data_IF_247556396037
#
_entry.id   IF_247556396037
#
_cell.length_a   1.000
_cell.length_b   1.000
_cell.length_c   1.000
_cell.angle_alpha   90.00
_cell.angle_beta   90.00
_cell.angle_gamma   90.00
#
_symmetry.space_group_name_H-M   'P 1'
#
loop_
_entity.id
_entity.type
_entity.pdbx_description
1 polymer ?
#
# COMPACT_ATOMS: atom_id res chain seq x y z
N UNK A 1 -21.74 -6.33 -16.26
CA UNK A 1 -20.75 -6.98 -16.90
C UNK A 1 -19.49 -6.00 -16.52
N UNK A 2 -19.01 -5.48 -17.26
CA UNK A 2 -17.77 -4.15 -17.37
C UNK A 2 -17.91 -3.25 -16.25
N UNK A 3 -19.05 -2.68 -15.92
CA UNK A 3 -18.79 -1.43 -14.61
C UNK A 3 -18.36 -2.65 -13.58
N UNK A 4 -19.28 -3.88 -13.28
CA UNK A 4 -18.86 -4.57 -12.23
C UNK A 4 -17.55 -5.30 -11.51
N UNK A 5 -16.93 -5.52 -13.23
CA UNK A 5 -15.62 -5.92 -13.21
C UNK A 5 -14.80 -4.74 -12.72
N UNK A 6 -14.49 -3.49 -13.64
CA UNK A 6 -14.22 -2.36 -13.29
C UNK A 6 -14.46 -1.94 -11.08
N UNK A 7 -15.33 -1.94 -10.64
CA UNK A 7 -16.03 -1.96 -9.62
C UNK A 7 -14.72 -3.12 -8.43
N UNK A 8 -14.40 -4.09 -9.10
CA UNK A 8 -14.08 -5.18 -8.19
C UNK A 8 -12.90 -4.90 -8.64
N UNK A 9 -11.89 -4.24 -9.52
CA UNK A 9 -10.63 -3.95 -9.83
C UNK A 9 -10.41 -2.65 -8.91
N UNK A 10 -11.35 -1.66 -8.27
CA UNK A 10 -10.89 -0.50 -7.62
C UNK A 10 -10.90 -0.92 -6.37
N UNK A 11 -12.30 -1.81 -5.90
CA UNK A 11 -12.02 -2.68 -4.39
C UNK A 11 -11.08 -3.02 -4.18
N UNK A 12 -10.18 -4.36 -4.73
CA UNK A 12 -9.01 -4.88 -4.75
C UNK A 12 -7.45 -3.91 -4.36
N UNK A 13 -8.14 -3.10 -5.59
CA UNK A 13 -6.75 -1.99 -5.43
C UNK A 13 -6.84 -1.04 -3.78
N UNK A 14 -7.80 -0.67 -3.42
CA UNK A 14 -8.06 -0.06 -1.88
C UNK A 14 -7.68 -0.82 -1.27
N UNK A 15 -8.26 -2.68 -1.10
CA UNK A 15 -7.84 -3.56 0.08
C UNK A 15 -6.38 -3.54 0.08
N UNK A 16 -5.37 -3.58 -1.20
CA UNK A 16 -4.13 -3.79 -1.36
C UNK A 16 -3.45 -2.24 -0.40
N UNK A 17 -3.87 -1.07 -1.03
CA UNK A 17 -3.61 -0.53 -0.59
C UNK A 17 -3.75 0.10 0.94
N UNK A 18 -4.68 -0.50 1.79
CA UNK A 18 -4.83 -0.43 3.05
C UNK A 18 -3.99 -1.39 3.80
N UNK A 19 -4.07 -2.55 3.35
CA UNK A 19 -2.92 -3.79 4.03
C UNK A 19 -1.64 -3.17 3.66
N UNK A 20 -1.11 -2.23 2.49
CA UNK A 20 0.19 -1.77 2.38
C UNK A 20 0.75 -1.30 3.43
N UNK A 21 0.04 0.05 4.01
CA UNK A 21 0.28 0.38 5.32
C UNK A 21 1.19 0.11 6.44
N UNK A 22 0.74 -1.22 5.94
CA UNK A 22 0.80 -2.56 7.58
C UNK A 22 2.53 -2.68 7.31
N UNK A 23 2.82 -2.68 6.09
CA UNK A 23 4.03 -3.23 5.47
C UNK A 23 4.86 -1.97 6.28
N UNK A 24 5.81 -2.41 6.90
CA UNK A 24 7.59 -1.63 6.80
C UNK A 24 8.04 -1.12 6.03
N UNK A 25 8.35 0.03 5.94
CA UNK A 25 9.19 1.05 4.71
C UNK A 25 8.25 1.53 4.00
N UNK A 26 6.61 1.14 3.13
CA UNK A 26 6.24 1.31 2.02
C UNK A 26 5.37 3.04 2.37
N UNK A 27 4.86 3.13 3.36
CA UNK A 27 4.73 4.63 3.44
C UNK A 27 5.76 5.39 3.65
N UNK A 28 6.75 4.86 4.17
CA UNK A 28 7.86 5.97 3.97
C UNK A 28 8.70 6.37 3.13
N UNK A 29 8.77 5.28 2.48
CA UNK A 29 9.57 5.12 0.84
C UNK A 29 8.45 6.06 -0.46
N UNK A 30 7.02 6.16 -0.36
CA UNK A 30 6.15 7.27 -0.91
C UNK A 30 6.38 8.74 -0.46
N UNK A 31 6.59 8.53 1.09
CA UNK A 31 6.96 10.06 1.70
C UNK A 31 8.40 10.18 1.00
N UNK A 32 8.95 9.49 0.79
CA UNK A 32 10.73 10.08 0.48
C UNK A 32 10.46 10.28 -1.18
N UNK A 33 9.97 9.19 -1.79
CA UNK A 33 10.03 9.76 -3.23
C UNK A 33 9.00 11.23 -3.70
N UNK A 34 8.36 11.81 -2.79
CA UNK A 34 7.51 12.88 -2.78
C UNK A 34 8.67 14.08 -2.70
N UNK A 35 9.08 13.83 -1.60
CA UNK A 35 10.18 14.52 -1.10
C UNK A 35 11.08 15.32 -1.88
N UNK A 36 11.60 13.83 -2.93
CA UNK A 36 12.52 14.14 -4.01
C UNK A 36 11.35 14.41 -5.46
N UNK A 37 10.21 14.76 -5.12
CA UNK A 37 9.35 15.54 -6.35
C UNK A 37 9.28 16.72 -6.61
N UNK A 38 9.23 17.10 -4.66
CA UNK A 38 9.52 18.28 -4.78
C UNK A 38 11.21 19.19 -5.14
N UNK A 39 12.11 18.69 -4.48
CA UNK A 39 13.20 18.93 -4.96
C UNK A 39 13.41 18.54 -6.63
N UNK A 40 12.79 18.44 -7.75
CA UNK A 40 12.56 18.19 -8.74
C UNK A 40 13.03 16.94 -9.30
N UNK A 41 13.83 16.19 -8.58
CA UNK A 41 14.73 15.53 -8.67
C UNK A 41 14.14 14.39 -9.51
N UNK A 42 12.69 14.06 -9.61
CA UNK A 42 12.14 13.41 -9.89
C UNK A 42 10.55 13.97 -10.70
N UNK A 43 10.10 13.08 -11.30
CA UNK A 43 8.30 13.83 -12.00
C UNK A 43 7.46 13.18 -10.82
N UNK A 44 6.16 13.88 -10.99
CA UNK A 44 5.14 13.81 -9.99
C UNK A 44 4.07 12.46 -10.86
N UNK A 45 4.32 12.55 -11.96
CA UNK A 45 4.06 11.19 -12.97
C UNK A 45 4.26 10.32 -12.48
N UNK A 46 5.78 9.86 -12.44
CA UNK A 46 6.26 8.51 -11.76
C UNK A 46 5.47 7.84 -9.99
N UNK A 47 5.39 8.74 -9.56
CA UNK A 47 4.46 9.03 -8.20
C UNK A 47 2.90 8.08 -8.35
N UNK A 48 2.20 9.29 -8.82
CA UNK A 48 0.94 9.39 -8.76
C UNK A 48 0.45 9.70 -10.46
N UNK A 49 -1.00 8.62 -10.42
CA UNK A 49 -1.58 9.36 -11.61
C UNK A 49 -2.66 10.11 -11.36
N UNK A 50 -2.85 10.07 -10.33
CA UNK A 50 -4.57 10.89 -9.65
C UNK A 50 -4.77 10.34 -8.60
N UNK A 51 -6.03 10.83 -8.83
CA UNK A 51 -6.80 9.96 -7.01
C UNK A 51 -8.13 8.88 -7.10
N UNK A 52 -8.09 7.81 -6.52
CA UNK A 52 -9.38 7.12 -6.53
C UNK A 52 -10.29 7.95 -6.25
N UNK A 53 -11.81 8.20 -6.24
CA UNK A 53 -12.81 9.13 -5.93
C UNK A 53 -13.53 8.06 -4.98
N UNK A 54 -14.13 9.03 -3.55
CA UNK A 54 -14.72 8.15 -2.93
C UNK A 54 -15.84 7.66 -3.46
N UNK A 55 -16.45 6.71 -3.80
CA UNK A 55 -17.88 6.10 -4.16
C UNK A 55 -18.64 6.66 -3.17
N UNK A 56 -19.25 7.62 -3.62
CA UNK A 56 -20.64 7.95 -3.80
C UNK A 56 -21.46 7.30 -4.20
N UNK A 57 -22.58 6.20 -3.56
CA UNK A 57 -23.65 5.41 -3.56
C UNK A 57 -24.31 6.66 -4.72
N UNK A 58 -23.86 6.59 -5.71
CA UNK A 58 -25.50 7.39 -6.76
C UNK A 58 -26.35 6.62 -6.74
N UNK A 59 -27.79 6.91 -5.85
CA UNK A 59 -28.70 7.11 -5.89
C UNK A 59 -29.29 6.66 -7.76
N UNK A 60 -29.22 5.57 -8.14
CA UNK A 60 -29.92 5.15 -9.20
C UNK A 60 -31.10 6.23 -9.96
N UNK A 61 -30.16 7.39 -10.42
CA UNK A 61 -30.46 8.27 -11.26
C UNK A 61 -31.07 7.37 -12.72
N UNK A 62 -32.81 7.42 -12.82
CA UNK A 62 -33.30 6.72 -14.26
C UNK A 62 -32.40 7.57 -15.09
N UNK A 63 -32.78 7.04 -16.24
CA UNK A 63 -32.42 7.71 -17.78
C UNK A 63 -33.15 8.98 -18.09
N UNK A 64 -32.75 9.95 -17.59
CA UNK A 64 -32.74 10.99 -17.84
C UNK A 64 -31.73 12.48 -17.90
N UNK A 65 -30.94 12.47 -16.64
CA UNK A 65 -29.93 13.53 -16.21
C UNK A 65 -29.32 13.88 -17.29
N UNK A 66 -29.61 15.13 -17.51
CA UNK A 66 -28.49 16.12 -18.69
C UNK A 66 -27.10 15.95 -18.82
N UNK A 67 -26.50 15.37 -17.05
CA UNK A 67 -25.20 15.61 -16.81
C UNK A 67 -24.36 14.67 -17.72
N UNK A 68 -25.19 13.15 -18.69
CA UNK A 68 -24.72 11.99 -19.49
C UNK A 68 -23.99 12.81 -20.90
N UNK A 69 -24.40 13.88 -21.06
CA UNK A 69 -24.44 14.67 -22.51
C UNK A 69 -23.23 15.67 -22.43
N UNK A 70 -22.75 15.75 -21.32
CA UNK A 70 -21.31 16.70 -21.52
C UNK A 70 -20.16 16.20 -21.25
N UNK A 71 -19.81 14.56 -20.99
CA UNK A 71 -18.81 13.94 -20.80
C UNK A 71 -18.40 13.16 -22.05
N UNK A 72 -19.46 13.56 -23.38
CA UNK A 72 -19.23 13.09 -24.74
C UNK A 72 -18.18 13.64 -25.63
N UNK A 73 -18.10 15.08 -25.30
CA UNK A 73 -17.74 16.51 -25.86
C UNK A 73 -16.41 16.83 -25.38
N UNK A 74 -15.14 16.23 -25.06
CA UNK A 74 -13.95 17.13 -24.86
C UNK A 74 -13.12 15.76 -25.32
N UNK A 75 -12.92 15.33 -26.14
CA UNK A 75 -11.90 14.26 -26.54
C UNK A 75 -10.68 15.53 -27.01
N UNK A 76 -9.83 15.92 -26.29
CA UNK A 76 -8.75 16.93 -26.45
C UNK A 76 -8.21 15.84 -24.56
N UNK A 77 -7.55 15.16 -24.74
CA UNK A 77 -6.24 14.58 -23.93
C UNK A 77 -5.34 15.38 -23.71
N UNK A 78 -6.05 16.43 -22.90
CA UNK A 78 -5.13 17.75 -21.81
C UNK A 78 -4.75 16.90 -21.07
N UNK A 79 -3.20 16.34 -21.09
CA UNK A 79 -2.77 15.19 -19.74
C UNK A 79 -2.58 16.24 -18.87
N UNK A 80 -3.67 16.60 -18.28
CA UNK A 80 -3.72 17.71 -17.06
C UNK A 80 -2.97 16.67 -15.78
N UNK A 81 -2.10 16.06 -15.42
CA UNK A 81 -1.88 15.71 -14.94
C UNK A 81 -2.73 15.65 -12.70
N UNK A 82 -2.37 14.99 -11.84
CA UNK A 82 -3.27 15.47 -11.07
C UNK A 82 -2.91 17.06 -10.60
N UNK A 83 -3.73 17.35 -9.84
CA UNK A 83 -4.06 19.27 -9.24
C UNK A 83 -2.87 19.23 -8.54
N UNK A 84 -1.95 19.45 -8.45
CA UNK A 84 -0.57 19.86 -7.71
C UNK A 84 -0.84 20.27 -6.50
N UNK A 85 -1.90 21.43 -6.10
CA UNK A 85 -2.48 21.91 -4.51
C UNK A 85 -2.96 20.47 -3.89
N UNK A 86 -4.15 19.68 -4.78
CA UNK A 86 -4.58 18.55 -3.89
C UNK A 86 -3.69 17.55 -3.91
N UNK A 87 -2.53 16.97 -4.42
CA UNK A 87 -1.72 16.70 -4.20
C UNK A 87 -0.85 16.97 -2.84
N UNK A 88 -0.55 18.32 -2.87
CA UNK A 88 0.48 18.59 -1.75
C UNK A 88 -0.48 18.30 -0.39
N UNK A 89 -2.13 19.11 -0.56
CA UNK A 89 -2.89 18.69 0.40
C UNK A 89 -2.39 17.45 0.99
N UNK A 90 -2.96 16.23 -0.05
CA UNK A 90 -2.91 15.05 0.68
C UNK A 90 -1.47 14.04 0.98
N UNK A 91 -0.41 14.24 0.65
CA UNK A 91 0.73 14.44 0.75
C UNK A 91 1.13 14.67 1.95
N UNK A 92 0.88 16.20 2.97
CA UNK A 92 1.17 16.12 4.12
C UNK A 92 0.24 16.23 4.84
N UNK A 93 -1.14 15.50 5.01
CA UNK A 93 -1.78 15.04 5.45
C UNK A 93 -1.39 13.36 5.93
N UNK A 94 -0.98 12.82 4.56
CA UNK A 94 -0.04 11.47 4.49
C UNK A 94 0.75 11.47 5.57
N UNK A 95 1.61 12.38 5.72
CA UNK A 95 2.98 12.95 6.41
C UNK A 95 2.84 12.67 7.61
N UNK A 96 1.72 13.86 7.93
CA UNK A 96 1.36 13.68 9.42
C UNK A 96 0.56 12.73 10.01
N UNK A 97 -0.55 11.89 9.14
CA UNK A 97 -1.24 11.11 9.85
C UNK A 97 0.00 9.94 10.16
N UNK A 98 1.10 9.44 9.17
CA UNK A 98 1.93 8.35 9.23
C UNK A 98 3.04 8.73 10.50
N UNK A 99 3.56 9.94 10.63
CA UNK A 99 4.13 10.58 12.42
C UNK A 99 3.57 10.33 13.59
N UNK A 100 2.53 10.34 13.44
CA UNK A 100 1.61 10.26 14.40
C UNK A 100 1.22 9.01 14.88
N UNK A 101 1.11 7.83 13.52
CA UNK A 101 1.22 6.22 13.68
C UNK A 101 2.62 5.71 14.36
N UNK A 102 3.71 6.28 13.94
CA UNK A 102 4.89 6.21 14.27
C UNK A 102 5.03 6.73 15.50
N UNK A 103 4.65 7.24 16.53
CA UNK A 103 4.92 8.03 17.87
C UNK A 103 3.94 6.94 18.85
N UNK A 104 2.73 6.35 17.98
CA UNK A 104 1.68 5.60 18.89
C UNK A 104 2.54 4.35 18.84
N UNK A 105 3.10 4.05 17.70
CA UNK A 105 3.92 2.44 17.80
C UNK A 105 5.20 2.67 18.27
N UNK A 106 5.90 3.74 18.79
CA UNK A 106 7.22 3.75 19.78
C UNK A 106 6.78 3.86 21.22
N UNK A 107 5.39 4.39 21.52
CA UNK A 107 5.11 4.61 22.79
C UNK A 107 4.46 3.22 23.47
N UNK A 108 3.44 2.54 22.68
CA UNK A 108 2.63 1.55 22.62
C UNK A 108 2.76 -0.16 22.30
N UNK A 109 3.51 0.37 21.15
CA UNK A 109 4.24 -1.14 21.06
C UNK A 109 2.88 -1.01 19.77
N UNK A 110 3.33 -1.98 18.55
CA UNK A 110 2.76 -1.94 16.84
C UNK A 110 1.53 -2.78 17.48
N UNK A 111 1.30 -3.69 18.20
CA UNK A 111 0.23 -4.90 18.32
C UNK A 111 -0.95 -4.10 19.23
N UNK A 112 -0.40 -3.10 19.73
CA UNK A 112 -1.64 -1.91 20.35
C UNK A 112 -3.10 -2.03 19.72
N UNK A 113 -4.16 -2.10 20.73
CA UNK A 113 -5.12 -1.25 19.98
C UNK A 113 -5.10 0.39 19.59
N UNK A 114 -4.18 1.08 20.20
CA UNK A 114 -4.43 2.55 19.68
C UNK A 114 -3.59 2.25 18.60
N UNK A 115 -2.47 1.79 18.35
CA UNK A 115 -1.64 1.65 16.82
C UNK A 115 -1.96 1.03 16.04
N UNK A 116 -3.18 -0.17 16.00
CA UNK A 116 -4.37 -0.20 15.04
C UNK A 116 -4.56 0.68 14.48
N UNK A 117 -5.48 1.51 15.76
CA UNK A 117 -6.79 1.90 15.02
C UNK A 117 -5.85 3.50 14.12
N UNK A 118 -4.51 3.84 14.62
CA UNK A 118 -3.78 4.63 13.81
C UNK A 118 -3.53 4.20 12.19
N UNK A 119 -3.08 2.64 12.58
CA UNK A 119 -2.96 2.38 10.86
C UNK A 119 -4.33 2.23 10.26
N UNK A 120 -5.41 1.93 10.87
CA UNK A 120 -6.66 2.39 10.11
C UNK A 120 -6.98 3.57 9.58
N UNK A 121 -6.78 4.86 10.48
CA UNK A 121 -6.92 5.48 9.76
C UNK A 121 -5.51 6.12 8.70
N UNK A 122 -4.55 6.01 8.73
CA UNK A 122 -3.45 6.11 8.11
C UNK A 122 -3.61 4.94 6.69
N UNK A 123 -4.33 3.91 6.35
CA UNK A 123 -5.56 3.12 5.24
C UNK A 123 -6.15 3.78 4.09
N UNK A 124 -6.99 4.44 5.46
CA UNK A 124 -8.07 5.01 5.01
C UNK A 124 -7.94 6.47 4.08
N UNK A 125 -6.44 6.94 4.47
CA UNK A 125 -5.75 8.13 3.77
C UNK A 125 -5.21 7.80 2.37
N UNK A 126 -4.55 6.20 2.64
CA UNK A 126 -3.59 5.84 1.55
C UNK A 126 -4.19 5.14 0.69
N UNK A 127 -5.48 4.64 0.76
CA UNK A 127 -6.39 3.59 -0.34
C UNK A 127 -6.93 4.79 -1.31
N UNK A 128 -6.89 6.14 -1.25
CA UNK A 128 -7.45 6.93 -2.53
C UNK A 128 -6.39 7.48 -3.18
N UNK A 129 -4.75 7.31 -2.85
CA UNK A 129 -3.92 7.50 -3.73
C UNK A 129 -3.85 6.20 -5.23
N UNK A 130 -3.78 6.59 -6.21
CA UNK A 130 -3.49 6.40 -7.45
C UNK A 130 -2.35 6.33 -7.93
N UNK A 131 -1.44 5.51 -7.36
CA UNK A 131 0.24 5.35 -7.73
C UNK A 131 0.12 5.14 -8.92
N UNK A 132 1.57 5.46 -9.98
CA UNK A 132 1.95 4.93 -11.24
C UNK A 132 1.76 3.63 -11.40
N UNK A 133 1.83 2.32 -12.29
CA UNK A 133 2.24 1.50 -12.88
C UNK A 133 3.93 1.29 -12.31
N UNK A 134 4.36 2.04 -12.37
CA UNK A 134 6.05 1.92 -11.92
C UNK A 134 5.90 1.86 -9.86
N UNK A 135 5.30 2.94 -9.51
CA UNK A 135 5.49 2.78 -7.90
C UNK A 135 4.76 1.79 -7.76
N UNK A 136 3.63 0.75 -8.41
CA UNK A 136 3.44 -0.24 -7.94
C UNK A 136 4.52 -1.75 -7.94
N UNK A 137 5.13 -1.30 -9.19
CA UNK A 137 6.05 -2.38 -9.38
C UNK A 137 7.49 -2.10 -8.12
N UNK A 138 8.07 -0.80 -7.80
CA UNK A 138 8.99 -0.64 -6.44
C UNK A 138 8.10 -1.22 -5.28
N UNK A 139 6.73 -0.92 -4.98
CA UNK A 139 6.04 -1.35 -3.99
C UNK A 139 6.13 -3.05 -3.60
N UNK A 140 5.84 -3.73 -4.78
CA UNK A 140 5.98 -5.08 -5.23
C UNK A 140 7.39 -5.85 -4.92
N UNK A 141 8.33 -4.90 -5.60
CA UNK A 141 9.22 -5.44 -5.25
C UNK A 141 10.20 -5.63 -3.88
N UNK A 142 9.67 -4.24 -2.71
CA UNK A 142 9.70 -4.94 -1.35
C UNK A 142 9.24 -5.51 -0.74
N UNK A 143 8.22 -6.22 -1.01
CA UNK A 143 7.94 -7.53 -0.25
C UNK A 143 8.25 -8.70 -0.80
N UNK A 144 8.36 -8.95 -1.76
CA UNK A 144 9.26 -9.40 -2.20
C UNK A 144 10.36 -9.76 -2.29
N UNK A 145 11.94 -8.75 -2.41
CA UNK A 145 12.88 -8.69 -1.76
C UNK A 145 13.32 -8.79 -0.41
N UNK A 146 12.08 -8.63 0.74
CA UNK A 146 12.18 -9.02 2.11
C UNK A 146 11.75 -10.86 2.22
N UNK A 147 10.41 -11.30 1.62
CA UNK A 147 10.66 -12.44 1.55
C UNK A 147 11.51 -13.53 0.70
N UNK A 148 12.07 -13.01 0.17
CA UNK A 148 13.59 -13.67 -0.67
C UNK A 148 14.57 -13.56 0.16
N UNK A 149 14.59 -12.56 1.15
CA UNK A 149 15.73 -12.72 2.38
C UNK A 149 15.66 -13.31 3.97
N UNK A 150 14.17 -13.46 4.07
CA UNK A 150 13.63 -14.52 4.60
C UNK A 150 13.59 -15.71 4.61
N UNK A 151 13.16 -16.16 3.39
CA UNK A 151 13.31 -17.59 2.63
C UNK A 151 14.90 -17.89 3.00
N UNK A 152 16.03 -17.12 2.43
CA UNK A 152 17.43 -17.46 2.38
C UNK A 152 17.67 -17.88 4.09
N UNK A 153 16.98 -17.01 5.26
CA UNK A 153 17.71 -17.33 6.18
C UNK A 153 16.62 -18.25 7.02
N UNK A 154 15.56 -18.83 6.56
CA UNK A 154 14.72 -20.03 6.15
C UNK A 154 15.66 -21.01 6.32
N UNK A 155 16.12 -20.69 5.19
CA UNK A 155 17.15 -22.22 4.18
C UNK A 155 18.29 -22.44 5.42
N UNK A 156 18.88 -21.46 5.41
CA UNK A 156 20.01 -21.33 6.22
C UNK A 156 19.91 -22.12 8.02
N UNK A 157 18.49 -21.83 8.52
CA UNK A 157 18.10 -22.41 9.61
C UNK A 157 18.18 -23.74 9.70
N UNK A 158 17.20 -24.15 8.62
CA UNK A 158 17.36 -25.79 8.41
C UNK A 158 18.42 -26.15 8.23
N UNK A 159 19.12 -25.89 7.22
CA UNK A 159 20.81 -26.17 7.15
C UNK A 159 21.05 -26.67 8.37
N UNK A 160 21.53 -25.77 8.90
CA UNK A 160 22.05 -25.48 10.38
C UNK A 160 21.73 -26.74 11.53
N UNK A 161 20.38 -26.74 11.07
CA UNK A 161 19.34 -27.91 12.05
C UNK A 161 19.61 -29.28 11.79
N UNK A 162 19.51 -29.55 10.12
CA UNK A 162 19.37 -31.15 9.29
C UNK A 162 21.03 -31.13 9.55
N UNK A 163 21.69 -30.52 9.25
CA UNK A 163 23.23 -31.17 8.99
C UNK A 163 24.17 -31.14 9.95
N UNK A 164 24.17 -30.24 10.36
CA UNK A 164 25.35 -30.11 11.74
C UNK A 164 24.47 -30.23 13.13
N UNK A 165 23.22 -30.13 13.64
CA UNK A 165 22.98 -30.53 14.76
C UNK A 165 22.17 -32.38 14.45
N UNK A 166 22.28 -32.39 13.41
CA UNK A 166 21.76 -33.75 12.68
C UNK A 166 20.28 -34.02 12.94
N UNK A 167 19.51 -32.92 13.16
CA UNK A 167 17.88 -33.39 13.06
C UNK A 167 17.33 -33.88 12.28
N UNK A 168 16.51 -34.84 12.29
CA UNK A 168 15.85 -35.28 11.62
C UNK A 168 15.03 -34.13 10.43
N UNK A 169 14.80 -33.84 9.24
CA UNK A 169 14.11 -33.12 8.46
C UNK A 169 12.58 -32.81 8.47
N UNK A 170 12.25 -34.32 8.94
CA UNK A 170 10.58 -34.51 9.19
C UNK A 170 10.57 -33.42 10.46
N UNK A 171 11.46 -33.88 11.86
CA UNK A 171 11.06 -33.23 13.28
C UNK A 171 11.57 -31.62 13.08
N UNK A 172 12.44 -31.56 12.12
CA UNK A 172 12.76 -30.17 12.28
C UNK A 172 11.29 -29.06 11.27
N UNK A 173 11.04 -30.07 10.48
CA UNK A 173 9.65 -29.27 9.73
C UNK A 173 8.56 -29.12 11.07
N UNK A 174 8.10 -30.03 11.29
CA UNK A 174 7.23 -29.92 12.97
C UNK A 174 7.71 -29.01 13.86
N UNK A 175 8.83 -29.28 14.35
CA UNK A 175 9.08 -27.86 15.54
C UNK A 175 8.70 -26.02 14.72
N UNK A 176 9.77 -26.56 14.06
CA UNK A 176 9.40 -25.30 12.39
C UNK A 176 7.77 -24.64 12.53
N UNK A 177 7.01 -25.08 11.78
CA UNK A 177 5.69 -24.89 11.42
C UNK A 177 4.74 -24.59 13.07
N UNK A 178 5.24 -25.02 13.63
CA UNK A 178 3.87 -24.84 15.18
C UNK A 178 4.83 -23.82 16.23
N UNK A 179 6.37 -23.45 15.71
CA UNK A 179 6.64 -22.36 16.17
C UNK A 179 7.43 -21.28 15.56
N UNK A 180 6.71 -20.66 14.14
CA UNK A 180 7.18 -19.81 13.40
C UNK A 180 6.72 -18.53 14.04
N UNK A 181 5.69 -18.33 14.89
CA UNK A 181 5.58 -17.09 15.63
C UNK A 181 6.83 -16.36 16.93
N UNK A 182 7.60 -17.19 17.24
CA UNK A 182 8.61 -17.52 18.11
C UNK A 182 9.84 -16.93 17.19
N UNK A 183 9.91 -16.76 16.03
CA UNK A 183 10.84 -15.92 15.18
C UNK A 183 10.62 -14.78 14.94
N UNK A 184 9.44 -13.93 15.27
CA UNK A 184 8.99 -12.95 14.84
C UNK A 184 8.54 -11.98 16.05
N UNK A 185 9.00 -12.37 17.19
CA UNK A 185 9.03 -11.52 18.38
C UNK A 185 10.52 -10.94 18.80
#
# INVERSE_FOLDING_TARGET
GEIEIAKRIEEGMRDLLDSSVHYPGIVEHIIDFYEQVKSEDKKLSELLTGFLEEMEEVPSAGPGSEKAKQLEESDEEVDTGPDLAEVQRRMTNLKRQFNKTNKVVESKGRNSKEAKAEFTKLGLIFQFLKFSPKMFEDLAFFARSDLAEIRLHEKRIQFLFVKSARIPRKDFIAMYKDNICLLYT
#
